data_IF_834784675126
#
_entry.id   IF_834784675126
#
_cell.length_a   1.000
_cell.length_b   1.000
_cell.length_c   1.000
_cell.angle_alpha   90.00
_cell.angle_beta   90.00
_cell.angle_gamma   90.00
#
_symmetry.space_group_name_H-M   'P 1'
#
loop_
_entity.id
_entity.type
_entity.pdbx_description
1 polymer ?
#
# COMPACT_ATOMS: atom_id res chain seq x y z
N UNK A 1 20.14 -2.20 -1.42
CA UNK A 1 19.96 -3.07 -0.16
C UNK A 1 19.39 -2.14 0.83
N UNK A 2 18.37 -2.47 1.35
CA UNK A 2 17.53 -1.99 2.29
C UNK A 2 18.61 -2.22 4.26
N UNK A 3 18.20 -0.85 4.57
CA UNK A 3 19.12 -0.81 5.93
C UNK A 3 18.19 -0.72 7.12
N UNK A 4 17.40 -1.90 6.94
CA UNK A 4 16.33 -2.34 8.20
C UNK A 4 17.59 -2.89 9.42
N UNK A 5 17.60 -2.03 10.41
CA UNK A 5 17.84 -2.88 11.71
C UNK A 5 17.10 -3.39 12.47
N UNK A 6 17.31 -4.64 13.07
CA UNK A 6 16.07 -4.99 13.93
C UNK A 6 15.93 -4.54 15.36
N UNK A 7 14.85 -4.90 15.80
CA UNK A 7 14.77 -4.28 17.13
C UNK A 7 15.12 -5.14 18.43
N UNK A 8 15.75 -4.42 19.37
CA UNK A 8 16.08 -4.98 20.09
C UNK A 8 15.95 -6.24 21.39
N UNK A 9 14.51 -5.85 20.97
CA UNK A 9 13.37 -7.10 22.09
C UNK A 9 13.63 -8.19 21.79
N UNK A 10 14.04 -9.27 22.35
CA UNK A 10 14.62 -10.68 22.43
C UNK A 10 14.11 -11.47 21.58
N UNK A 11 12.76 -11.35 21.85
CA UNK A 11 12.10 -12.42 20.83
C UNK A 11 11.07 -11.75 19.55
N UNK A 12 11.34 -10.15 19.07
CA UNK A 12 10.66 -9.54 18.08
C UNK A 12 11.98 -9.64 17.13
N UNK A 13 11.60 -9.82 15.92
CA UNK A 13 11.87 -10.43 14.37
C UNK A 13 11.32 -8.69 13.96
N UNK A 14 10.85 -7.90 14.24
CA UNK A 14 10.65 -6.47 13.22
C UNK A 14 11.59 -5.37 13.47
N UNK A 15 11.39 -4.42 12.51
CA UNK A 15 12.48 -3.41 12.44
C UNK A 15 12.36 -2.39 13.61
N UNK A 16 13.90 -1.80 13.60
CA UNK A 16 13.42 -0.58 14.32
C UNK A 16 12.50 0.74 13.87
N UNK A 17 11.94 1.61 14.46
CA UNK A 17 11.40 2.60 14.30
C UNK A 17 12.04 3.99 14.60
N UNK A 18 12.52 4.63 13.29
CA UNK A 18 13.22 5.49 13.70
C UNK A 18 14.78 5.65 13.94
N UNK A 19 15.61 6.02 14.71
CA UNK A 19 17.02 5.98 15.42
C UNK A 19 17.09 5.21 16.71
N UNK A 20 16.18 4.67 17.21
CA UNK A 20 15.86 3.83 18.34
C UNK A 20 16.07 2.47 18.59
N UNK A 21 16.42 1.76 19.33
CA UNK A 21 16.93 0.15 19.68
C UNK A 21 15.64 -0.28 19.52
N UNK A 22 14.47 -0.19 19.13
CA UNK A 22 13.34 -0.72 19.31
C UNK A 22 12.52 -0.41 18.10
N UNK A 23 11.41 -1.44 17.92
CA UNK A 23 10.26 -1.31 16.81
C UNK A 23 8.93 -0.36 17.56
N UNK A 24 8.24 -0.12 16.49
CA UNK A 24 6.76 0.99 16.88
C UNK A 24 6.31 0.37 18.46
N UNK A 25 6.27 -1.11 18.25
CA UNK A 25 5.36 -1.95 19.50
C UNK A 25 6.14 -1.73 20.70
N UNK A 26 7.19 -2.26 20.64
CA UNK A 26 8.31 -2.20 21.34
C UNK A 26 9.19 -0.89 22.23
N UNK A 27 8.75 0.20 21.63
CA UNK A 27 9.11 1.46 22.02
C UNK A 27 8.60 1.75 23.12
N UNK A 28 9.14 2.29 24.30
CA UNK A 28 8.71 2.85 25.34
C UNK A 28 7.61 3.81 25.56
N UNK A 29 8.14 4.40 24.84
CA UNK A 29 6.99 5.79 24.54
C UNK A 29 6.15 6.27 23.14
N UNK A 30 5.47 4.57 23.00
CA UNK A 30 4.86 4.77 21.45
C UNK A 30 4.15 6.02 21.46
N UNK A 31 3.28 6.73 22.47
CA UNK A 31 2.67 7.95 21.55
C UNK A 31 3.17 8.97 21.22
N UNK A 32 4.81 9.33 21.79
CA UNK A 32 5.57 10.04 21.63
C UNK A 32 6.07 9.82 20.15
N UNK A 33 5.98 8.40 20.01
CA UNK A 33 6.86 7.88 18.77
C UNK A 33 5.84 8.36 17.66
N UNK A 34 4.56 7.94 17.91
CA UNK A 34 3.45 7.73 16.71
C UNK A 34 3.59 9.72 16.28
N UNK A 35 3.21 10.15 17.37
CA UNK A 35 3.38 12.09 17.32
C UNK A 35 4.41 12.32 16.20
N UNK A 36 5.55 11.62 16.66
CA UNK A 36 7.25 11.89 15.80
C UNK A 36 6.70 11.34 14.28
N UNK A 37 5.85 10.15 13.88
CA UNK A 37 6.12 9.25 12.78
C UNK A 37 5.06 10.01 12.20
N UNK A 38 3.84 10.61 12.47
CA UNK A 38 2.99 11.35 11.89
C UNK A 38 3.08 13.13 11.58
N UNK A 39 4.34 13.25 12.38
CA UNK A 39 5.04 14.56 11.82
C UNK A 39 5.81 14.61 10.85
N UNK A 40 6.82 13.51 10.59
CA UNK A 40 7.31 12.78 9.64
C UNK A 40 7.00 12.39 8.43
N UNK A 41 5.33 11.69 8.61
CA UNK A 41 4.63 11.43 7.40
C UNK A 41 4.36 12.63 6.33
N UNK A 42 3.94 13.75 7.58
CA UNK A 42 3.36 14.91 7.06
C UNK A 42 4.13 15.86 6.62
N UNK A 43 5.63 16.16 6.72
CA UNK A 43 6.35 16.81 6.30
C UNK A 43 6.79 16.88 4.68
N UNK A 44 7.76 17.49 4.37
CA UNK A 44 8.15 17.59 2.69
C UNK A 44 9.08 16.72 2.73
N UNK A 45 9.56 15.68 3.48
CA UNK A 45 10.85 15.43 3.51
C UNK A 45 10.41 13.42 3.19
N UNK A 46 11.49 13.02 2.17
CA UNK A 46 10.69 11.65 1.49
C UNK A 46 11.10 11.26 2.86
N UNK A 47 10.46 9.76 2.94
CA UNK A 47 10.64 8.73 3.57
C UNK A 47 11.51 7.92 3.09
N UNK A 48 12.03 7.39 3.43
CA UNK A 48 13.21 6.49 2.71
C UNK A 48 13.97 5.41 3.95
N UNK A 49 13.54 4.09 3.60
CA UNK A 49 14.55 3.44 4.22
C UNK A 49 13.95 3.05 5.88
N UNK A 50 12.33 3.53 5.90
CA UNK A 50 11.85 3.53 7.20
C UNK A 50 11.06 2.59 7.51
N UNK A 51 10.68 1.90 8.72
CA UNK A 51 9.93 0.85 9.36
C UNK A 51 8.78 1.16 10.32
N UNK A 52 7.25 1.47 9.95
CA UNK A 52 6.48 1.62 10.55
C UNK A 52 5.45 0.44 11.08
N UNK A 53 5.95 -0.44 10.81
CA UNK A 53 5.39 -2.01 10.71
C UNK A 53 4.07 -2.22 12.25
N UNK A 54 3.27 -2.44 11.64
CA UNK A 54 2.17 -2.47 12.69
C UNK A 54 1.58 -1.28 13.55
N UNK A 55 1.87 -0.07 12.88
CA UNK A 55 1.30 1.12 13.49
C UNK A 55 -0.13 1.22 13.17
N UNK A 56 -0.76 2.17 13.41
CA UNK A 56 -2.39 2.53 13.07
C UNK A 56 -2.26 4.28 12.51
N UNK A 57 -2.96 5.06 12.05
CA UNK A 57 -2.64 6.13 11.38
C UNK A 57 -4.25 6.10 10.86
N UNK A 58 -4.70 7.60 11.57
CA UNK A 58 -6.51 7.82 11.42
C UNK A 58 -6.25 9.15 10.90
N UNK A 59 -6.92 9.56 9.54
CA UNK A 59 -7.40 10.82 9.62
C UNK A 59 -6.08 11.73 9.05
N UNK A 60 -5.11 11.31 8.20
CA UNK A 60 -4.30 11.92 7.84
C UNK A 60 -3.77 12.03 6.41
N UNK A 61 -3.68 13.58 6.11
CA UNK A 61 -3.19 13.77 4.46
C UNK A 61 -1.60 13.83 4.31
N UNK A 62 -1.70 12.76 3.03
CA UNK A 62 -0.15 12.77 3.02
C UNK A 62 0.18 13.25 0.95
N UNK A 63 -0.58 14.22 1.12
CA UNK A 63 -0.71 14.32 -0.41
C UNK A 63 0.83 14.94 -0.86
N UNK A 64 1.28 14.11 -2.44
CA UNK A 64 2.32 14.49 -3.09
C UNK A 64 3.76 13.85 -1.75
N UNK A 65 3.62 13.18 -0.71
CA UNK A 65 4.41 12.38 0.10
C UNK A 65 5.09 11.54 -1.08
N UNK A 66 6.22 11.53 -0.70
CA UNK A 66 7.25 9.78 -1.62
C UNK A 66 7.66 9.32 -0.75
N UNK A 67 7.31 8.25 -0.58
CA UNK A 67 7.19 6.89 0.46
C UNK A 67 8.56 6.06 -0.24
N UNK A 68 9.51 5.70 -0.33
CA UNK A 68 10.57 5.15 -0.98
C UNK A 68 11.54 3.62 -0.11
N UNK A 69 11.40 2.57 -0.38
CA UNK A 69 12.04 1.58 0.33
C UNK A 69 12.12 1.44 1.87
N UNK A 70 10.67 1.96 2.06
CA UNK A 70 9.75 1.80 3.44
C UNK A 70 9.03 0.56 3.49
N UNK A 71 8.99 -0.14 4.81
CA UNK A 71 8.43 -1.03 5.44
C UNK A 71 7.23 -0.36 6.13
N UNK A 72 5.91 -0.62 5.70
CA UNK A 72 4.72 -0.52 6.38
C UNK A 72 4.02 -1.31 6.62
N UNK A 73 4.41 -2.82 6.17
CA UNK A 73 3.79 -3.94 6.39
C UNK A 73 2.48 -3.87 7.95
N UNK A 74 1.56 -4.99 7.74
CA UNK A 74 0.91 -4.94 9.41
C UNK A 74 0.05 -3.51 9.65
N UNK A 75 0.29 -2.49 8.96
CA UNK A 75 -0.61 -1.51 9.48
C UNK A 75 -2.01 -1.09 9.26
N UNK A 76 -2.75 -0.84 10.19
CA UNK A 76 -3.94 -0.21 9.63
C UNK A 76 -3.58 1.31 9.45
N UNK A 77 -4.45 2.08 7.98
CA UNK A 77 -5.02 3.41 7.82
C UNK A 77 -6.35 3.36 7.49
N UNK A 78 -6.80 4.04 8.58
CA UNK A 78 -8.27 4.61 8.37
C UNK A 78 -8.60 6.07 7.89
N UNK A 79 -9.44 6.37 6.84
CA UNK A 79 -9.54 7.75 5.95
C UNK A 79 -8.02 8.21 5.69
N UNK A 80 -7.09 7.67 5.25
CA UNK A 80 -6.07 7.99 4.87
C UNK A 80 -5.54 9.18 3.55
N UNK A 81 -5.38 9.73 2.92
CA UNK A 81 -5.45 10.46 1.88
C UNK A 81 -3.91 10.26 1.69
N UNK A 82 -3.71 9.50 0.56
CA UNK A 82 -2.45 9.16 -0.27
C UNK A 82 -2.47 9.47 -1.61
N UNK A 83 -3.19 10.55 -2.09
CA UNK A 83 -3.41 11.11 -3.49
C UNK A 83 -2.30 11.76 -3.83
N UNK A 84 -1.65 11.33 -5.16
CA UNK A 84 -0.37 11.38 -5.59
C UNK A 84 1.01 11.75 -5.12
N UNK A 85 0.78 10.38 -4.13
CA UNK A 85 2.31 10.41 -3.89
C UNK A 85 3.03 9.20 -4.61
N UNK A 86 4.01 9.36 -4.15
CA UNK A 86 5.16 8.44 -5.07
C UNK A 86 5.44 7.25 -4.39
N UNK A 87 5.38 6.43 -4.15
CA UNK A 87 5.23 4.67 -3.40
C UNK A 87 6.51 4.05 -4.36
N UNK A 88 7.38 3.91 -3.98
CA UNK A 88 8.72 3.08 -4.42
C UNK A 88 9.64 1.93 -3.64
N UNK A 89 9.24 0.87 -4.22
CA UNK A 89 9.73 -0.39 -3.24
C UNK A 89 9.51 0.41 -1.94
N UNK A 90 7.94 0.13 -2.00
CA UNK A 90 7.38 0.22 -0.04
C UNK A 90 6.84 -1.09 0.14
N UNK A 91 6.79 -1.53 0.77
CA UNK A 91 5.53 -2.73 2.02
C UNK A 91 4.22 -2.24 2.46
N UNK A 92 3.79 -2.60 2.08
CA UNK A 92 2.38 -2.53 2.35
C UNK A 92 1.78 -3.86 2.56
N UNK A 93 2.42 -4.99 3.26
CA UNK A 93 1.86 -6.63 2.88
C UNK A 93 1.10 -6.90 4.53
N UNK A 94 -0.37 -6.98 4.47
CA UNK A 94 -1.03 -7.70 5.19
C UNK A 94 -1.41 -6.19 6.12
N UNK A 95 -1.58 -5.13 5.34
CA UNK A 95 -2.39 -3.77 5.99
C UNK A 95 -3.79 -3.88 5.71
N UNK A 96 -4.22 -2.85 6.60
CA UNK A 96 -5.64 -2.70 6.53
C UNK A 96 -5.77 -0.92 6.21
N UNK A 97 -6.54 -1.25 5.20
CA UNK A 97 -6.85 0.07 4.31
C UNK A 97 -8.31 0.42 4.29
N UNK A 98 -8.91 1.10 5.37
CA UNK A 98 -10.65 1.54 4.94
C UNK A 98 -10.81 2.90 4.99
N UNK A 99 -11.33 3.43 4.10
CA UNK A 99 -11.81 4.55 3.34
C UNK A 99 -10.42 5.35 2.98
N UNK A 100 -9.47 4.87 2.24
CA UNK A 100 -8.41 5.29 1.98
C UNK A 100 -8.48 6.04 0.40
N UNK A 101 -8.08 7.36 -0.22
CA UNK A 101 -7.16 7.56 -0.90
C UNK A 101 -6.20 7.52 -1.78
N UNK A 102 -5.79 6.61 -2.83
CA UNK A 102 -4.57 6.72 -3.63
C UNK A 102 -5.24 7.03 -5.13
N UNK A 103 -5.79 8.20 -5.55
CA UNK A 103 -6.31 8.63 -6.83
C UNK A 103 -4.91 9.28 -7.45
N UNK A 104 -4.09 8.86 -8.47
CA UNK A 104 -3.19 9.73 -9.16
C UNK A 104 -1.73 9.24 -8.56
N UNK A 105 -1.19 8.43 -7.82
CA UNK A 105 -0.32 8.13 -7.21
C UNK A 105 0.33 7.40 -7.96
N UNK A 106 2.00 7.24 -7.97
CA UNK A 106 2.80 7.06 -8.61
C UNK A 106 3.70 5.73 -7.65
N UNK A 107 2.84 4.62 -8.27
CA UNK A 107 3.00 3.19 -7.35
C UNK A 107 4.22 2.33 -8.52
N UNK A 108 5.21 2.32 -8.51
CA UNK A 108 6.55 0.74 -8.63
C UNK A 108 7.00 0.03 -7.88
N UNK A 109 7.11 -0.85 -7.86
CA UNK A 109 7.87 -2.29 -7.43
C UNK A 109 7.28 -2.59 -5.64
N UNK A 110 5.86 -1.79 -5.46
CA UNK A 110 5.22 -1.53 -4.01
C UNK A 110 4.70 -3.02 -4.18
N UNK A 111 4.75 -3.03 -2.75
CA UNK A 111 4.14 -4.33 -2.40
C UNK A 111 2.54 -4.56 -1.54
N UNK A 112 1.90 -5.02 -1.36
CA UNK A 112 0.14 -4.94 -1.12
C UNK A 112 -0.35 -5.73 -0.67
N UNK A 113 0.41 -7.74 -0.54
CA UNK A 113 -0.18 -8.69 -1.13
C UNK A 113 -0.37 -8.93 0.31
N UNK A 114 -1.53 -9.77 0.32
CA UNK A 114 -2.27 -9.99 1.72
C UNK A 114 -3.73 -9.03 2.60
N UNK A 115 -3.22 -7.73 1.95
CA UNK A 115 -3.56 -6.85 2.14
C UNK A 115 -5.34 -6.54 2.27
N UNK A 116 -6.46 -5.88 3.03
CA UNK A 116 -7.63 -6.16 2.89
C UNK A 116 -7.30 -4.50 2.50
N UNK A 117 -8.49 -3.90 1.61
CA UNK A 117 -9.17 -2.53 0.88
C UNK A 117 -10.38 -2.48 1.11
N UNK A 118 -10.99 -1.74 1.40
CA UNK A 118 -12.02 -1.16 1.68
C UNK A 118 -12.46 0.40 1.38
N UNK A 119 -13.48 0.17 0.83
CA UNK A 119 -13.87 1.72 0.01
C UNK A 119 -12.67 2.69 -0.43
N UNK A 120 -11.76 1.98 -1.12
CA UNK A 120 -10.66 2.73 -1.47
C UNK A 120 -10.14 3.09 -2.76
N UNK A 121 -10.10 4.33 -3.35
CA UNK A 121 -9.83 4.96 -4.48
C UNK A 121 -8.58 5.00 -5.49
N UNK A 122 -8.01 4.24 -5.80
CA UNK A 122 -6.94 4.14 -6.47
C UNK A 122 -6.57 5.12 -8.15
N UNK A 123 -8.16 5.34 -8.50
CA UNK A 123 -8.44 6.33 -9.74
C UNK A 123 -7.09 6.82 -10.76
N UNK A 124 -7.11 6.95 -11.53
CA UNK A 124 -6.19 7.84 -12.42
C UNK A 124 -4.43 7.79 -12.38
N UNK A 125 -4.26 6.38 -11.36
CA UNK A 125 -2.91 6.04 -10.99
C UNK A 125 -1.57 5.22 -12.29
N UNK A 126 -0.86 5.57 -11.60
CA UNK A 126 0.60 4.52 -12.09
C UNK A 126 0.96 3.56 -11.48
N UNK A 127 0.14 2.62 -11.71
CA UNK A 127 0.76 1.33 -10.79
C UNK A 127 1.33 0.25 -11.69
N UNK A 128 2.77 0.45 -11.40
CA UNK A 128 3.59 -0.85 -12.96
C UNK A 128 4.28 -1.42 -11.77
N UNK A 129 4.31 -2.92 -12.10
CA UNK A 129 5.27 -3.88 -11.28
C UNK A 129 4.80 -3.62 -10.02
N UNK A 130 3.19 -3.58 -9.58
CA UNK A 130 3.10 -3.50 -8.03
C UNK A 130 2.15 -5.09 -7.71
N UNK A 131 2.65 -5.81 -6.34
CA UNK A 131 2.15 -6.98 -6.15
C UNK A 131 1.04 -6.50 -5.35
N UNK A 132 -0.20 -7.17 -5.68
CA UNK A 132 -1.48 -7.21 -4.80
C UNK A 132 -1.72 -8.87 -4.80
N UNK A 133 -0.90 -9.93 -5.04
CA UNK A 133 -1.28 -11.41 -4.87
C UNK A 133 -2.07 -11.55 -3.50
N UNK A 134 -3.28 -11.94 -3.63
CA UNK A 134 -4.19 -12.46 -2.25
C UNK A 134 -4.78 -11.24 -1.97
N UNK A 135 -4.89 -10.03 -1.87
CA UNK A 135 -5.88 -8.87 -1.82
C UNK A 135 -7.02 -9.06 -1.73
N UNK A 136 -8.00 -8.58 -0.65
CA UNK A 136 -9.17 -8.59 -0.45
C UNK A 136 -9.70 -6.87 -0.59
N UNK A 137 -10.54 -7.12 -1.77
CA UNK A 137 -11.16 -5.95 -2.08
C UNK A 137 -12.72 -5.66 -2.00
N UNK A 138 -13.19 -4.63 -1.12
CA UNK A 138 -14.61 -4.59 -1.27
C UNK A 138 -14.84 -2.66 -1.86
N UNK A 139 -15.25 -3.02 -2.63
CA UNK A 139 -15.93 -1.25 -3.05
C UNK A 139 -14.50 -0.46 -3.41
N UNK A 140 -13.76 -0.57 -4.08
CA UNK A 140 -12.60 -0.54 -4.70
C UNK A 140 -12.39 -0.29 -6.13
N UNK A 141 -11.99 1.32 -6.07
CA UNK A 141 -11.92 1.64 -7.79
C UNK A 141 -10.29 1.81 -8.45
N UNK A 142 -10.46 1.34 -9.13
CA UNK A 142 -8.67 1.25 -9.97
C UNK A 142 -9.10 1.86 -11.31
N UNK A 143 -10.66 2.76 -11.53
CA UNK A 143 -10.33 3.21 -13.54
C UNK A 143 -9.46 4.14 -13.58
N UNK A 144 -9.31 4.26 -14.91
CA UNK A 144 -7.99 4.53 -15.86
C UNK A 144 -6.53 4.69 -15.00
N UNK A 145 -6.51 3.87 -14.58
CA UNK A 145 -5.32 3.26 -13.85
C UNK A 145 -4.13 2.30 -15.36
N UNK A 146 -2.89 2.51 -15.13
CA UNK A 146 -1.66 2.02 -15.65
C UNK A 146 -1.67 1.15 -14.51
N UNK A 147 -2.36 -0.14 -15.06
CA UNK A 147 -1.28 -1.79 -13.83
C UNK A 147 -0.57 -2.51 -14.96
N UNK A 148 0.56 -1.96 -15.69
CA UNK A 148 1.33 -2.76 -16.25
C UNK A 148 2.32 -3.78 -15.47
N UNK A 149 2.25 -5.25 -16.05
CA UNK A 149 2.58 -6.13 -15.06
C UNK A 149 2.24 -6.14 -13.77
N UNK A 150 1.13 -5.17 -13.18
CA UNK A 150 0.95 -5.92 -11.60
C UNK A 150 0.13 -6.87 -11.68
N UNK A 151 0.49 -7.89 -10.29
CA UNK A 151 -0.02 -8.82 -10.04
C UNK A 151 -1.29 -9.20 -9.09
N UNK A 152 -2.62 -9.50 -9.09
CA UNK A 152 -3.48 -9.63 -8.71
C UNK A 152 -3.64 -11.26 -8.06
N UNK A 153 -3.10 -12.36 -8.10
CA UNK A 153 -3.23 -13.82 -7.92
C UNK A 153 -3.66 -14.08 -6.80
N UNK A 154 -4.64 -15.11 -6.82
CA UNK A 154 -5.55 -15.53 -5.58
C UNK A 154 -6.17 -13.97 -5.05
N UNK A 155 -6.79 -13.48 -5.02
CA UNK A 155 -7.33 -12.16 -4.89
C UNK A 155 -8.55 -12.43 -4.61
N UNK A 156 -9.48 -11.44 -3.60
CA UNK A 156 -10.60 -11.74 -3.28
C UNK A 156 -10.88 -10.13 -3.91
N UNK A 157 -11.80 -9.72 -5.14
CA UNK A 157 -12.45 -8.99 -5.89
C UNK A 157 -13.70 -8.60 -6.07
N UNK A 158 -14.18 -7.92 -5.31
CA UNK A 158 -15.73 -7.64 -4.65
C UNK A 158 -15.97 -5.98 -5.00
N UNK A 159 -17.18 -5.79 -5.72
CA UNK A 159 -17.75 -4.51 -6.15
C UNK A 159 -16.16 -3.46 -6.35
N UNK A 160 -15.59 -4.75 -7.30
CA UNK A 160 -13.86 -3.75 -7.53
C UNK A 160 -14.01 -3.14 -9.18
N UNK A 161 -13.80 -1.85 -9.30
CA UNK A 161 -13.72 -1.34 -10.95
C UNK A 161 -12.31 -1.26 -11.13
N UNK A 162 -12.11 -1.41 -12.74
CA UNK A 162 -11.08 -1.83 -13.53
C UNK A 162 -11.31 -0.68 -14.74
N UNK A 163 -12.02 -0.24 -14.73
CA UNK A 163 -12.99 0.71 -16.13
C UNK A 163 -11.35 1.48 -16.54
N UNK A 164 -11.23 1.36 -18.42
CA UNK A 164 -10.49 2.18 -19.13
C UNK A 164 -8.93 2.23 -18.29
N UNK A 165 -8.53 0.97 -17.96
CA UNK A 165 -7.16 0.76 -17.45
C UNK A 165 -6.47 0.29 -18.60
N UNK A 166 -4.86 -0.13 -18.12
CA UNK A 166 -4.19 -0.57 -19.10
C UNK A 166 -3.53 -2.15 -18.11
N UNK A 167 -3.88 -2.64 -17.92
CA UNK A 167 -4.04 -3.81 -17.57
C UNK A 167 -2.63 -5.02 -18.17
N UNK A 168 -2.28 -4.47 -19.35
CA UNK A 168 -1.08 -5.09 -20.16
C UNK A 168 -0.40 -6.81 -19.31
N UNK A 169 0.22 -7.49 -19.53
CA UNK A 169 0.92 -8.22 -18.47
C UNK A 169 0.53 -8.32 -17.14
N UNK A 170 -0.86 -7.59 -16.79
CA UNK A 170 -1.14 -8.04 -15.23
C UNK A 170 -1.70 -9.19 -15.16
N UNK A 171 -1.89 -10.23 -13.88
CA UNK A 171 -2.12 -11.57 -13.94
C UNK A 171 -2.99 -11.59 -12.62
N UNK A 172 -4.19 -12.25 -13.21
CA UNK A 172 -5.64 -12.02 -12.12
C UNK A 172 -5.82 -13.94 -12.08
N UNK A 173 -4.52 -14.62 -12.19
CA UNK A 173 -4.96 -16.00 -11.90
C UNK A 173 -5.58 -16.36 -10.28
N UNK A 174 -6.10 -16.77 -10.39
CA UNK A 174 -6.99 -17.55 -8.96
C UNK A 174 -7.77 -16.48 -8.28
N UNK A 175 -8.39 -15.48 -8.84
CA UNK A 175 -8.92 -14.34 -8.33
C UNK A 175 -10.53 -14.91 -8.88
N UNK A 176 -11.20 -14.33 -7.46
CA UNK A 176 -12.75 -14.64 -7.00
C UNK A 176 -13.10 -13.53 -7.08
N UNK A 177 -13.96 -12.93 -8.90
CA UNK A 177 -14.53 -12.07 -8.89
C UNK A 177 -16.19 -11.34 -8.83
N UNK A 178 -16.40 -10.71 -8.01
CA UNK A 178 -17.66 -10.46 -8.46
C UNK A 178 -18.54 -9.35 -8.11
N UNK A 179 -18.93 -8.77 -8.90
CA UNK A 179 -19.35 -7.83 -9.30
C UNK A 179 -18.07 -6.39 -10.06
N UNK A 180 -16.68 -7.33 -10.54
CA UNK A 180 -16.31 -6.66 -11.32
C UNK A 180 -16.58 -6.21 -12.68
N UNK A 181 -15.79 -4.61 -12.73
CA UNK A 181 -15.96 -4.06 -14.19
C UNK A 181 -14.76 -3.72 -14.56
N UNK A 182 -14.41 -4.46 -15.60
CA UNK A 182 -13.08 -4.48 -16.77
C UNK A 182 -13.40 -3.93 -18.23
N UNK A 183 -14.79 -2.69 -18.05
CA UNK A 183 -15.44 -2.29 -19.12
C UNK A 183 -13.17 -1.15 -19.76
N UNK A 184 -13.85 -1.25 -21.18
CA UNK A 184 -13.08 -0.24 -22.10
C UNK A 184 -11.21 -0.67 -21.60
N UNK A 185 -11.45 -1.44 -20.70
CA UNK A 185 -10.03 -2.20 -20.42
C UNK A 185 -8.91 -3.26 -21.26
N UNK A 186 -7.91 -3.03 -21.55
CA UNK A 186 -7.35 -4.58 -22.48
C UNK A 186 -7.10 -5.69 -21.66
N UNK A 187 -7.89 -5.75 -21.04
CA UNK A 187 -7.74 -7.54 -20.12
C UNK A 187 -7.38 -8.74 -20.72
N UNK A 188 -7.61 -8.79 -22.57
CA UNK A 188 -7.82 -9.64 -23.11
C UNK A 188 -5.81 -9.78 -23.03
N UNK A 189 -5.56 -8.96 -22.71
CA UNK A 189 -3.62 -9.03 -22.43
C UNK A 189 -3.17 -8.74 -20.82
N UNK A 190 -4.35 -9.68 -20.36
CA UNK A 190 -3.72 -10.36 -19.26
C UNK A 190 -3.96 -11.75 -19.17
N UNK A 191 -3.02 -12.16 -17.96
CA UNK A 191 -3.27 -13.80 -17.82
C UNK A 191 -4.47 -13.94 -16.48
N UNK A 192 -5.45 -14.68 -17.23
CA UNK A 192 -6.50 -14.34 -15.86
C UNK A 192 -7.07 -16.34 -15.98
#
# INVERSE_FOLDING_TARGET
MFNFMTCAHPECRTYICEDGPFCFRHSPNQEELQSRCIQLLQSESSMVDFSLTGSEFEDLKLPKKEIIASNLAWCTFRNVDFSHTTLINTFFDFCLFDHCTFNGILSRYTVFSGSKMIDCDFSGSIIIHTNFCGVDTYRCNFNDCDLYFSTFNSSYLRDTSFEDCNLKKADFLHTDQRRVSLRYSNYEETRH
#
